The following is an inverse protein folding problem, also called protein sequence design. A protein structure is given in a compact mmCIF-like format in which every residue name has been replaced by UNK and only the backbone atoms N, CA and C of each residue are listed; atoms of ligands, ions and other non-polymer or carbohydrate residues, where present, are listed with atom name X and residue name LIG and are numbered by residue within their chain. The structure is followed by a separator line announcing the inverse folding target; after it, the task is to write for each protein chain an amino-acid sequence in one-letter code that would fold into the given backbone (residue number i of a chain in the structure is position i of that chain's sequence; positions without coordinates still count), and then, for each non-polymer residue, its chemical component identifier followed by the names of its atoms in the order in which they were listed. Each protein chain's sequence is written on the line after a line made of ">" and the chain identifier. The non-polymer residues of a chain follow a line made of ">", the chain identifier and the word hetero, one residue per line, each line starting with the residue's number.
data_IF_814861252496
#
_entry.id   IF_814861252496
#
_cell.length_a   1.000
_cell.length_b   1.000
_cell.length_c   1.000
_cell.angle_alpha   90.00
_cell.angle_beta   90.00
_cell.angle_gamma   90.00
#
_symmetry.space_group_name_H-M   'P 1'
#
loop_
_entity.id
_entity.type
_entity.pdbx_description
1 polymer ?
#
# COMPACT_ATOMS: atom_id res chain seq x y z
N UNK A 1 -15.59 -13.33 29.88
CA UNK A 1 -14.46 -14.25 29.62
C UNK A 1 -14.51 -13.53 27.92
N UNK A 2 -14.05 -13.65 27.24
CA UNK A 2 -13.69 -12.76 25.94
C UNK A 2 -13.55 -11.42 26.11
N UNK A 3 -12.33 -10.57 26.11
CA UNK A 3 -11.08 -10.59 24.49
C UNK A 3 -11.61 -10.03 23.83
N UNK A 4 -11.63 -8.38 23.17
CA UNK A 4 -10.79 -7.68 23.64
C UNK A 4 -11.07 -6.66 22.63
N UNK A 5 -10.87 -4.94 23.00
CA UNK A 5 -9.82 -3.97 22.36
C UNK A 5 -10.94 -3.81 20.58
N UNK A 6 -11.24 -2.73 20.88
CA UNK A 6 -11.32 -1.58 20.06
C UNK A 6 -10.31 -1.45 18.41
N UNK A 7 -10.98 -1.13 16.91
CA UNK A 7 -10.22 -0.59 16.65
C UNK A 7 -10.84 0.40 15.63
N UNK A 8 -11.83 1.42 15.79
CA UNK A 8 -12.70 2.26 14.61
C UNK A 8 -11.10 3.06 14.60
N UNK A 9 -10.47 3.35 13.44
CA UNK A 9 -9.95 4.00 12.98
C UNK A 9 -10.47 5.03 11.62
N UNK A 10 -11.39 5.26 11.74
CA UNK A 10 -11.70 6.14 10.16
C UNK A 10 -10.46 7.48 10.63
N UNK A 11 -9.90 7.71 9.44
CA UNK A 11 -9.11 8.84 9.34
C UNK A 11 -8.77 9.55 8.47
N UNK A 12 -10.08 10.34 8.42
CA UNK A 12 -10.22 11.99 7.13
C UNK A 12 -9.58 12.88 8.67
N UNK A 13 -7.96 13.13 8.46
CA UNK A 13 -7.83 14.26 8.44
C UNK A 13 -6.66 14.25 7.11
N UNK A 14 -7.20 15.25 6.38
CA UNK A 14 -6.31 15.98 5.03
C UNK A 14 -5.49 17.34 6.14
N UNK A 15 -4.34 17.29 5.87
CA UNK A 15 -3.93 18.64 5.77
C UNK A 15 -2.70 18.44 7.60
N UNK A 16 -1.44 18.79 7.47
CA UNK A 16 -0.40 18.83 8.01
C UNK A 16 0.89 17.72 8.03
N UNK A 17 1.70 17.83 7.23
CA UNK A 17 2.94 16.70 7.57
C UNK A 17 3.31 16.06 8.59
N UNK A 18 2.23 14.75 8.87
CA UNK A 18 3.11 14.24 10.05
C UNK A 18 4.03 13.17 9.88
N UNK A 19 5.02 13.09 10.47
CA UNK A 19 6.08 11.87 10.45
C UNK A 19 5.21 10.63 10.28
N UNK A 20 4.96 10.21 9.52
CA UNK A 20 4.21 8.96 9.32
C UNK A 20 5.19 7.95 9.46
N UNK A 21 4.86 6.70 10.43
CA UNK A 21 5.24 5.49 10.47
C UNK A 21 4.94 4.81 9.05
N UNK A 22 5.90 3.98 8.45
CA UNK A 22 6.17 2.67 7.96
C UNK A 22 4.90 2.30 7.48
N UNK A 23 4.11 2.09 8.97
CA UNK A 23 3.13 1.14 8.72
C UNK A 23 1.70 1.96 8.53
N UNK A 24 1.49 3.45 8.49
CA UNK A 24 0.37 3.86 8.10
C UNK A 24 1.12 4.93 6.85
N UNK A 25 2.38 5.14 6.40
CA UNK A 25 2.18 5.03 4.70
C UNK A 25 1.56 4.10 3.98
N UNK A 26 2.25 2.72 4.58
CA UNK A 26 1.72 1.26 3.86
C UNK A 26 0.03 1.15 4.24
N UNK A 27 -0.86 1.79 4.81
CA UNK A 27 -1.99 1.60 4.86
C UNK A 27 -2.70 2.72 4.06
N UNK A 28 -2.56 3.98 3.55
CA UNK A 28 -2.63 4.87 3.21
C UNK A 28 -2.04 4.14 1.74
N UNK A 29 -0.61 3.39 1.54
CA UNK A 29 -0.35 2.92 -0.25
C UNK A 29 -1.84 2.15 -0.38
N UNK A 30 -2.11 1.24 0.89
CA UNK A 30 -3.18 0.29 0.37
C UNK A 30 -4.33 0.94 0.00
N UNK A 31 -4.95 2.00 0.69
CA UNK A 31 -5.99 2.47 0.30
C UNK A 31 -5.82 3.58 -0.92
N UNK A 32 -5.03 3.33 -1.68
CA UNK A 32 -4.37 3.86 -2.65
C UNK A 32 -4.83 3.08 -3.75
N UNK A 33 -5.51 3.73 -5.40
CA UNK A 33 -5.39 2.64 -6.53
C UNK A 33 -3.94 2.65 -6.77
N UNK A 34 -2.76 3.37 -6.31
CA UNK A 34 -1.44 2.93 -6.99
C UNK A 34 -1.36 1.31 -7.02
N UNK A 35 -1.07 0.37 -6.05
CA UNK A 35 -0.87 -1.12 -6.15
C UNK A 35 -1.93 -1.44 -6.79
N UNK A 36 -2.95 -1.57 -7.36
CA UNK A 36 -4.74 -1.94 -7.87
C UNK A 36 -4.17 -1.28 -9.62
N UNK A 37 -3.74 -0.30 -10.07
CA UNK A 37 -3.31 0.10 -11.26
C UNK A 37 -1.88 -0.06 -11.56
N UNK A 38 -1.17 -0.39 -10.69
CA UNK A 38 0.34 -0.96 -10.77
C UNK A 38 -0.27 -2.55 -11.29
N UNK A 39 -0.28 -3.33 -10.49
CA UNK A 39 -1.07 -4.67 -10.80
C UNK A 39 -2.16 -4.76 -12.28
N UNK A 40 -2.64 -4.41 -12.46
CA UNK A 40 -3.76 -3.69 -13.41
C UNK A 40 -2.76 -3.74 -15.27
N UNK A 41 -1.84 -2.51 -14.67
CA UNK A 41 -1.17 -2.08 -15.75
C UNK A 41 0.03 -3.28 -16.08
N UNK A 42 0.19 -3.54 -15.41
CA UNK A 42 1.33 -5.15 -15.60
C UNK A 42 0.28 -6.23 -15.63
N UNK A 43 -0.86 -6.34 -15.91
CA UNK A 43 -1.25 -7.55 -15.95
C UNK A 43 -0.69 -8.93 -15.10
N UNK A 44 -0.28 -8.67 -13.61
CA UNK A 44 0.28 -10.24 -12.51
C UNK A 44 1.57 -10.39 -13.30
N UNK A 45 1.82 -9.45 -14.69
CA UNK A 45 3.52 -10.06 -14.66
C UNK A 45 4.37 -8.47 -14.41
N UNK A 46 4.72 -8.65 -13.63
CA UNK A 46 5.43 -7.23 -13.27
C UNK A 46 6.76 -8.15 -12.96
N UNK A 47 8.07 -7.41 -13.39
CA UNK A 47 9.71 -8.41 -12.90
C UNK A 47 9.83 -7.06 -12.00
N UNK A 48 11.49 -7.74 -11.60
CA UNK A 48 11.85 -6.81 -10.77
C UNK A 48 12.19 -5.28 -11.02
N UNK A 49 12.55 -4.77 -12.62
CA UNK A 49 12.45 -3.33 -12.35
C UNK A 49 11.10 -3.02 -12.65
N UNK A 50 9.96 -3.57 -12.72
CA UNK A 50 9.00 -2.43 -12.89
C UNK A 50 8.51 -2.46 -11.14
N UNK A 51 9.06 -3.16 -9.90
CA UNK A 51 8.67 -3.72 -9.07
C UNK A 51 9.83 -1.91 -8.08
N UNK A 52 10.67 -2.24 -8.57
CA UNK A 52 11.88 -0.72 -8.40
C UNK A 52 11.57 0.45 -8.64
N UNK A 53 11.06 0.53 -9.96
CA UNK A 53 10.06 1.61 -10.33
C UNK A 53 8.65 2.41 -10.02
N UNK A 54 7.99 0.88 -9.09
CA UNK A 54 6.96 1.18 -8.01
C UNK A 54 7.62 1.72 -6.63
N UNK A 55 8.62 1.10 -6.23
CA UNK A 55 8.83 2.04 -4.92
C UNK A 55 9.45 2.58 -5.07
N UNK A 56 10.24 3.60 -5.94
CA UNK A 56 10.59 4.50 -6.42
C UNK A 56 9.72 5.66 -6.29
N UNK A 57 8.29 5.55 -7.18
CA UNK A 57 6.80 6.56 -7.02
C UNK A 57 6.28 6.41 -5.90
N UNK A 58 6.65 5.77 -5.04
CA UNK A 58 5.96 5.49 -4.13
C UNK A 58 7.08 6.99 -2.60
N UNK A 59 8.21 6.26 -3.15
CA UNK A 59 9.36 7.13 -2.19
C UNK A 59 8.71 8.96 -2.85
N UNK A 60 8.84 9.18 -4.11
CA UNK A 60 8.46 10.58 -4.51
C UNK A 60 7.63 11.00 -4.70
N UNK A 61 6.08 10.31 -4.16
CA UNK A 61 5.02 10.63 -3.76
C UNK A 61 5.03 10.70 -2.13
N UNK A 62 5.79 10.61 -1.18
CA UNK A 62 6.12 10.98 -0.24
C UNK A 62 5.34 10.09 1.24
N UNK A 63 5.56 9.00 0.23
CA UNK A 63 4.84 7.75 1.29
C UNK A 63 6.32 6.71 2.00
N UNK A 64 7.28 7.27 2.01
CA UNK A 64 8.64 7.00 3.05
C UNK A 64 8.55 7.68 4.39
N UNK A 65 8.83 7.25 5.11
CA UNK A 65 9.68 5.15 5.08
C UNK A 65 8.28 4.87 5.29
N UNK A 66 8.55 3.74 4.43
CA UNK A 66 7.82 2.48 3.86
C UNK A 66 8.26 0.71 4.24
N UNK A 67 7.83 0.26 4.12
CA UNK A 67 8.00 -1.38 4.18
C UNK A 67 8.07 -1.71 3.01
N UNK A 68 9.10 -1.89 1.90
CA UNK A 68 8.98 -2.53 0.82
C UNK A 68 8.76 -4.34 0.74
N UNK A 69 8.68 -4.66 1.85
CA UNK A 69 8.86 -6.54 2.22
C UNK A 69 7.33 -5.93 1.75
N UNK A 70 6.28 -5.40 3.01
CA UNK A 70 4.92 -5.36 3.34
C UNK A 70 4.52 -4.97 1.92
N UNK A 71 5.09 -4.08 1.18
CA UNK A 71 4.40 -3.70 -0.51
C UNK A 71 4.35 -4.56 -1.02
N UNK A 72 5.26 -5.85 -1.21
CA UNK A 72 5.30 -6.96 -1.98
C UNK A 72 3.90 -8.01 -1.33
N UNK A 73 4.23 -7.99 -0.70
CA UNK A 73 3.08 -9.06 0.24
C UNK A 73 1.87 -8.52 0.19
N UNK A 74 1.14 -7.25 0.22
CA UNK A 74 0.08 -6.91 -0.32
C UNK A 74 0.08 -6.42 -1.86
N UNK A 75 0.77 -6.50 -2.61
CA UNK A 75 0.59 -6.39 -4.39
C UNK A 75 0.40 -7.41 -4.27
N UNK A 76 0.94 -8.97 -4.08
CA UNK A 76 0.44 -10.78 -4.21
C UNK A 76 -1.28 -10.24 -4.03
N UNK A 77 -0.99 -9.93 -2.55
CA UNK A 77 -2.52 -9.97 -2.03
C UNK A 77 -4.13 -9.11 -2.58
N UNK A 78 -3.50 -8.06 -3.38
CA UNK A 78 -4.57 -7.40 -4.53
C UNK A 78 -4.05 -8.14 -5.94
N UNK A 79 -3.55 -8.88 -6.31
CA UNK A 79 -3.30 -9.77 -7.34
C UNK A 79 -4.10 -10.83 -7.16
N UNK A 80 -4.24 -11.55 -6.00
CA UNK A 80 -4.89 -12.90 -5.46
C UNK A 80 -6.52 -11.96 -5.12
N UNK A 81 -6.48 -11.16 -4.67
CA UNK A 81 -8.06 -10.42 -4.11
C UNK A 81 -9.10 -9.96 -5.35
N UNK A 82 -8.36 -9.12 -6.27
CA UNK A 82 -8.54 -8.94 -7.53
C UNK A 82 -9.64 -9.75 -8.33
N UNK A 83 -11.01 -10.60 -7.80
CA UNK A 83 -11.53 -10.95 -8.83
C UNK A 83 -11.76 -10.76 -10.25
N UNK A 84 -11.51 -11.59 -10.81
CA UNK A 84 -11.50 -11.52 -12.31
C UNK A 84 -13.19 -11.07 -12.58
N UNK A 85 -13.37 -9.74 -12.69
CA UNK A 85 -14.14 -8.54 -13.29
C UNK A 85 -14.24 -8.56 -14.91
#
# INVERSE_FOLDING_TARGET
>A
MKKGSKSKTGTSVLSQAPEYTAEENLQRLANTSILEVFVRENKDGWDHEKWLALCDKITEKGYAPIDFDKVGQLLEGVKAGYPNI
#
